data_IF_967019788711
#
_entry.id   IF_967019788711
#
_cell.length_a   1.000
_cell.length_b   1.000
_cell.length_c   1.000
_cell.angle_alpha   90.00
_cell.angle_beta   90.00
_cell.angle_gamma   90.00
#
_symmetry.space_group_name_H-M   'P 1'
#
loop_
_entity.id
_entity.type
_entity.pdbx_description
1 polymer ?
#
# COMPACT_ATOMS: atom_id res chain seq x y z
N UNK A 1 4.12 -7.67 16.50
CA UNK A 1 4.12 -6.26 16.74
C UNK A 1 4.52 -5.78 17.83
N UNK A 2 4.06 -5.95 19.07
CA UNK A 2 4.37 -5.39 20.64
C UNK A 2 5.40 -5.79 20.84
N UNK A 3 5.89 -7.13 20.90
CA UNK A 3 7.96 -7.67 21.10
C UNK A 3 8.63 -7.00 20.28
N UNK A 4 8.24 -6.59 18.57
CA UNK A 4 9.09 -5.91 17.83
C UNK A 4 9.13 -4.49 18.20
N UNK A 5 8.80 -3.77 18.23
CA UNK A 5 8.51 -2.63 19.21
C UNK A 5 9.44 -2.88 20.64
N UNK A 6 9.36 -3.25 21.65
CA UNK A 6 10.00 -3.48 22.64
C UNK A 6 11.11 -4.34 22.86
N UNK A 7 11.53 -5.01 21.00
CA UNK A 7 12.84 -5.38 20.92
C UNK A 7 13.66 -3.76 20.07
N UNK A 8 13.26 -3.31 19.36
CA UNK A 8 13.67 -1.95 18.76
C UNK A 8 13.68 -0.97 19.86
N UNK A 9 12.98 -0.69 20.90
CA UNK A 9 13.58 0.26 22.05
C UNK A 9 14.89 0.20 22.88
N UNK A 10 14.56 -1.44 23.15
CA UNK A 10 15.74 -2.18 24.32
C UNK A 10 17.00 -2.06 23.49
N UNK A 11 17.34 -2.44 22.04
CA UNK A 11 18.11 -2.05 21.30
C UNK A 11 18.98 -0.43 21.09
N UNK A 12 17.93 0.02 20.29
CA UNK A 12 17.65 1.48 20.12
C UNK A 12 17.52 2.79 21.24
N UNK A 13 16.85 2.53 21.74
CA UNK A 13 16.55 3.24 22.62
C UNK A 13 14.79 3.91 22.14
N UNK A 14 14.67 3.66 20.54
CA UNK A 14 13.48 4.52 20.35
C UNK A 14 12.93 3.50 18.98
N UNK A 15 11.54 3.76 18.36
CA UNK A 15 11.44 4.16 17.35
C UNK A 15 10.87 4.65 16.71
N UNK A 16 11.43 5.83 15.84
CA UNK A 16 11.28 6.87 15.15
C UNK A 16 9.98 6.32 14.25
N UNK A 17 10.07 5.83 13.54
CA UNK A 17 9.30 5.07 12.47
C UNK A 17 9.10 3.79 12.19
N UNK A 18 7.61 3.69 11.45
CA UNK A 18 7.04 2.33 11.07
C UNK A 18 6.35 2.46 10.01
N UNK A 19 7.17 1.52 8.92
CA UNK A 19 6.28 1.45 8.16
C UNK A 19 5.48 0.02 7.69
N UNK A 20 3.83 -0.02 8.03
CA UNK A 20 3.06 -1.05 7.62
C UNK A 20 3.09 -1.19 6.37
N UNK A 21 3.76 -2.28 5.74
CA UNK A 21 4.01 -2.48 3.72
C UNK A 21 3.39 -3.96 4.15
N UNK A 22 3.38 -5.01 4.92
CA UNK A 22 2.66 -5.67 4.77
C UNK A 22 1.23 -5.91 4.45
N UNK A 23 1.01 -6.86 3.00
CA UNK A 23 -0.22 -7.02 2.70
C UNK A 23 -0.59 -7.97 1.62
N UNK A 24 -1.47 -8.46 1.27
CA UNK A 24 -1.77 -9.07 -0.25
C UNK A 24 -3.27 -8.81 -0.23
N UNK A 25 -2.96 -9.18 -1.81
CA UNK A 25 -4.49 -8.64 -2.63
C UNK A 25 -5.22 -9.82 -3.88
N UNK A 26 -5.91 -10.73 -2.95
CA UNK A 26 -6.68 -11.94 -3.60
C UNK A 26 -7.75 -11.10 -4.15
N UNK A 27 -7.83 -11.03 -5.84
CA UNK A 27 -8.44 -9.87 -6.52
C UNK A 27 -9.46 -11.56 -7.07
N UNK A 28 -10.53 -11.07 -7.21
CA UNK A 28 -11.76 -11.78 -7.27
C UNK A 28 -12.96 -11.34 -7.22
N UNK A 29 -13.99 -11.88 -8.39
CA UNK A 29 -15.41 -11.31 -8.31
C UNK A 29 -15.74 -11.98 -7.22
N UNK A 30 -16.86 -11.36 -6.74
CA UNK A 30 -17.87 -12.07 -5.35
C UNK A 30 -18.59 -13.11 -5.59
N UNK A 31 -18.98 -13.82 -7.41
CA UNK A 31 -19.16 -15.09 -7.88
C UNK A 31 -17.97 -15.96 -7.84
N UNK A 32 -17.12 -15.85 -7.45
CA UNK A 32 -15.59 -16.68 -6.90
C UNK A 32 -15.67 -17.13 -5.46
N UNK A 33 -16.42 -16.84 -4.77
CA UNK A 33 -16.37 -16.65 -3.31
C UNK A 33 -16.42 -18.22 -2.80
N UNK A 34 -16.38 -19.17 -3.31
CA UNK A 34 -15.66 -20.29 -2.58
C UNK A 34 -14.40 -20.47 -3.05
N UNK A 35 -13.74 -20.10 -3.54
CA UNK A 35 -12.24 -20.06 -3.93
C UNK A 35 -11.68 -18.99 -3.18
N UNK A 36 -11.98 -18.26 -3.08
CA UNK A 36 -11.50 -16.60 -2.47
C UNK A 36 -12.13 -16.55 -1.20
N UNK A 37 -12.97 -16.94 -0.53
CA UNK A 37 -12.97 -16.56 1.19
C UNK A 37 -12.11 -16.51 2.19
N UNK A 38 -11.60 -17.47 2.15
CA UNK A 38 -10.65 -17.69 3.16
C UNK A 38 -9.00 -17.05 2.69
N UNK A 39 -8.80 -16.40 1.56
CA UNK A 39 -7.90 -15.45 1.10
C UNK A 39 -8.54 -14.24 1.50
N UNK A 40 -9.86 -13.94 1.61
CA UNK A 40 -10.54 -12.49 1.39
C UNK A 40 -10.28 -12.35 3.48
N UNK A 41 -10.53 -13.39 4.45
CA UNK A 41 -10.87 -13.00 5.22
C UNK A 41 -9.45 -12.98 6.11
N UNK A 42 -8.35 -13.31 5.37
CA UNK A 42 -6.87 -13.22 5.35
C UNK A 42 -6.42 -11.79 5.27
N UNK A 43 -6.97 -11.32 4.34
CA UNK A 43 -6.68 -10.29 3.05
C UNK A 43 -7.31 -9.47 4.12
N UNK A 44 -8.80 -8.88 5.15
CA UNK A 44 -8.79 -8.14 6.06
C UNK A 44 -7.69 -8.79 7.39
N UNK A 45 -7.55 -9.27 8.06
CA UNK A 45 -6.81 -9.82 8.83
C UNK A 45 -5.19 -9.17 8.50
N UNK A 46 -4.80 -9.00 7.36
CA UNK A 46 -3.52 -8.67 7.14
C UNK A 46 -3.16 -7.27 6.93
N UNK A 47 -4.27 -6.66 5.81
CA UNK A 47 -4.00 -5.52 5.52
C UNK A 47 -4.92 -4.41 6.67
N UNK A 48 -5.80 -4.90 7.63
CA UNK A 48 -6.28 -3.41 8.18
C UNK A 48 -6.11 -3.98 9.33
N UNK A 49 -6.20 -5.24 9.85
CA UNK A 49 -5.72 -5.67 11.40
C UNK A 49 -4.15 -5.31 11.27
N UNK A 50 -3.27 -5.81 10.24
CA UNK A 50 -2.12 -5.36 10.41
C UNK A 50 -0.94 -4.17 10.99
N UNK A 51 -2.13 -2.97 9.83
CA UNK A 51 -1.87 -1.56 9.88
C UNK A 51 -2.49 -0.83 11.50
N UNK A 52 -3.65 -1.48 12.04
CA UNK A 52 -3.90 -1.28 13.33
C UNK A 52 -2.80 -1.38 14.45
N UNK A 53 -2.55 -2.84 13.96
CA UNK A 53 -1.37 -3.56 14.98
C UNK A 53 -0.06 -2.75 15.00
N UNK A 54 0.13 -2.22 14.11
CA UNK A 54 1.53 -1.31 13.71
C UNK A 54 1.50 -0.22 14.71
N UNK A 55 0.10 0.42 14.17
CA UNK A 55 -0.38 2.02 14.95
C UNK A 55 -0.27 1.72 16.76
N UNK A 56 -1.46 0.92 17.20
CA UNK A 56 -1.78 0.39 18.14
C UNK A 56 0.22 -0.06 19.11
N UNK A 57 0.76 -0.90 18.61
CA UNK A 57 1.93 -0.69 19.00
C UNK A 57 3.28 0.16 18.91
N UNK A 58 3.09 1.03 18.51
CA UNK A 58 3.76 2.50 18.24
C UNK A 58 3.19 3.63 19.45
N UNK A 59 2.14 3.72 19.15
CA UNK A 59 1.76 5.12 19.60
C UNK A 59 2.18 5.14 21.15
N UNK A 60 2.08 4.58 22.19
CA UNK A 60 2.80 5.08 23.30
C UNK A 60 3.76 5.27 23.28
N UNK A 61 4.83 4.65 22.71
CA UNK A 61 6.19 5.57 22.60
C UNK A 61 6.79 5.90 21.76
N UNK A 62 6.05 6.54 20.83
CA UNK A 62 6.01 7.92 20.17
C UNK A 62 5.80 9.05 20.36
N UNK A 63 4.30 9.05 21.63
CA UNK A 63 3.71 10.06 22.27
C UNK A 63 4.85 10.21 23.29
N UNK A 64 5.51 9.72 24.40
CA UNK A 64 6.63 9.68 24.92
C UNK A 64 7.48 10.26 24.35
N UNK A 65 8.12 9.89 23.53
CA UNK A 65 9.68 10.73 22.63
C UNK A 65 8.56 11.91 22.20
N UNK A 66 7.57 12.65 21.99
CA UNK A 66 7.34 13.34 21.46
C UNK A 66 7.18 14.08 19.86
N UNK A 67 7.54 12.47 19.54
CA UNK A 67 7.60 12.62 17.72
C UNK A 67 7.16 11.08 17.85
N UNK A 68 6.97 10.83 16.23
CA UNK A 68 6.48 9.29 15.57
C UNK A 68 6.31 9.56 14.32
N UNK A 69 7.08 8.67 12.99
CA UNK A 69 6.33 8.65 11.99
C UNK A 69 5.61 7.51 11.47
N UNK A 70 4.53 7.59 11.21
CA UNK A 70 3.56 6.06 10.70
C UNK A 70 3.33 6.32 9.11
N UNK A 71 4.11 5.05 8.49
CA UNK A 71 3.85 5.38 6.87
C UNK A 71 3.07 3.95 6.47
N UNK A 72 2.11 4.58 5.87
CA UNK A 72 0.98 3.04 5.74
C UNK A 72 1.10 2.96 4.41
N UNK A 73 1.10 1.85 3.95
CA UNK A 73 1.25 1.55 2.43
C UNK A 73 -0.04 0.62 1.74
N UNK A 74 -1.05 1.75 1.73
CA UNK A 74 -2.38 1.38 0.85
C UNK A 74 -2.23 1.74 -0.65
N UNK A 75 -3.35 2.07 -1.47
CA UNK A 75 -3.65 1.57 -3.14
C UNK A 75 -4.07 2.57 -3.39
N UNK A 76 -3.87 2.34 -4.97
CA UNK A 76 -4.76 3.31 -5.58
C UNK A 76 -6.56 2.41 -5.49
N UNK A 77 -6.21 1.18 -5.30
CA UNK A 77 -7.49 0.43 -4.66
C UNK A 77 -8.46 1.06 -4.05
N UNK A 78 -7.79 1.53 -3.01
CA UNK A 78 -8.65 1.89 -1.98
C UNK A 78 -9.47 3.79 -2.03
N UNK A 79 -8.83 4.12 -3.26
CA UNK A 79 -9.80 5.37 -3.59
C UNK A 79 -11.12 5.11 -4.23
N UNK A 80 -11.25 4.31 -5.34
CA UNK A 80 -12.61 4.20 -5.86
C UNK A 80 -13.07 2.91 -5.86
N UNK A 81 -14.47 2.20 -5.19
CA UNK A 81 -14.79 0.57 -5.75
C UNK A 81 -14.81 0.44 -7.42
N UNK A 82 -13.69 -0.92 -7.47
CA UNK A 82 -13.69 -1.47 -8.54
C UNK A 82 -14.06 -2.99 -8.27
N UNK A 83 -14.78 -3.21 -9.76
CA UNK A 83 -15.19 -4.64 -10.01
C UNK A 83 -13.95 -5.72 -9.94
N UNK A 84 -14.43 -6.92 -8.91
CA UNK A 84 -13.25 -7.53 -8.86
C UNK A 84 -12.31 -7.06 -7.59
N UNK A 85 -12.26 -6.49 -7.14
CA UNK A 85 -11.38 -5.75 -6.03
C UNK A 85 -12.43 -5.25 -4.62
N UNK A 86 -13.52 -5.98 -4.55
CA UNK A 86 -14.35 -5.50 -3.66
C UNK A 86 -13.74 -5.66 -2.28
N UNK A 87 -12.99 -7.09 -1.44
CA UNK A 87 -12.45 -6.91 -0.27
C UNK A 87 -11.25 -6.22 -0.64
N UNK A 88 -10.19 -6.33 -1.46
CA UNK A 88 -8.99 -5.80 -1.23
C UNK A 88 -9.21 -4.46 -1.30
N UNK A 89 -10.26 -3.52 -2.23
CA UNK A 89 -10.51 -2.47 -2.38
C UNK A 89 -10.99 -1.80 -0.68
N UNK A 90 -11.70 -2.44 -0.46
CA UNK A 90 -12.32 -1.80 0.81
C UNK A 90 -11.15 -2.08 2.58
N UNK A 91 -9.95 -2.87 2.31
CA UNK A 91 -9.09 -3.18 2.95
C UNK A 91 -8.43 -1.98 3.41
N UNK A 92 -7.99 -1.63 2.06
CA UNK A 92 -7.01 -0.24 1.47
C UNK A 92 -8.04 1.11 1.55
N UNK A 93 -9.32 1.04 1.28
CA UNK A 93 -10.06 2.13 1.76
C UNK A 93 -9.94 2.58 3.29
N UNK A 94 -10.06 1.21 4.07
CA UNK A 94 -9.87 1.21 5.53
C UNK A 94 -8.82 1.61 5.65
N UNK A 95 -7.49 1.35 5.18
CA UNK A 95 -6.55 2.23 5.65
C UNK A 95 -5.98 3.72 5.48
N UNK A 96 -6.66 4.03 4.26
CA UNK A 96 -6.94 5.49 4.37
C UNK A 96 -7.24 6.39 5.57
N UNK A 97 -8.78 5.55 5.64
CA UNK A 97 -9.75 5.85 6.86
C UNK A 97 -8.89 5.91 8.02
N UNK A 98 -8.16 5.17 8.27
CA UNK A 98 -7.64 4.91 9.52
C UNK A 98 -6.55 6.04 9.61
N UNK A 99 -5.72 5.71 8.63
CA UNK A 99 -4.43 6.92 8.49
C UNK A 99 -4.41 8.43 8.85
N UNK A 100 -6.07 8.92 8.05
CA UNK A 100 -6.29 9.90 8.61
C UNK A 100 -6.76 10.15 9.85
N UNK A 101 -7.86 9.79 10.15
CA UNK A 101 -8.44 9.76 11.40
C UNK A 101 -7.19 9.51 12.78
N UNK A 102 -5.98 8.53 12.48
CA UNK A 102 -4.88 9.01 13.92
C UNK A 102 -3.87 9.91 12.92
N UNK A 103 -4.13 10.40 12.31
CA UNK A 103 -3.49 11.69 11.89
C UNK A 103 -4.06 13.35 12.68
N UNK A 104 -5.24 12.83 12.73
CA UNK A 104 -5.82 14.09 13.09
C UNK A 104 -6.12 13.80 14.94
N UNK A 105 -5.71 12.91 15.10
CA UNK A 105 -5.84 12.48 16.97
C UNK A 105 -4.60 12.48 17.49
N UNK A 106 -3.36 12.49 16.55
CA UNK A 106 -2.08 12.26 17.04
C UNK A 106 -1.47 13.66 16.70
N UNK A 107 -2.34 14.64 16.18
CA UNK A 107 -1.54 15.85 15.81
C UNK A 107 -0.45 16.91 16.56
N UNK A 108 0.65 17.10 15.78
CA UNK A 108 1.11 17.37 16.58
C UNK A 108 2.49 16.62 17.10
N UNK A 109 2.56 15.53 17.55
CA UNK A 109 3.08 14.06 18.25
C UNK A 109 3.65 12.99 17.00
N UNK A 110 2.82 12.87 16.07
CA UNK A 110 3.39 11.92 15.01
C UNK A 110 2.52 11.85 13.71
N UNK A 111 3.40 11.98 12.58
CA UNK A 111 3.34 12.15 11.35
C UNK A 111 2.70 11.09 11.14
N UNK A 112 1.67 10.82 10.06
CA UNK A 112 1.29 10.00 9.45
C UNK A 112 0.93 10.06 7.74
N UNK A 113 1.61 9.14 6.88
CA UNK A 113 1.71 9.16 5.50
C UNK A 113 1.26 8.04 5.10
N UNK A 114 -0.07 8.15 4.17
CA UNK A 114 -0.34 7.27 3.34
C UNK A 114 0.38 7.11 1.97
N UNK A 115 0.78 5.88 1.16
CA UNK A 115 1.91 5.90 -0.06
C UNK A 115 0.65 5.10 -0.60
N UNK A 116 0.32 5.11 -1.59
CA UNK A 116 -0.57 5.06 -3.15
C UNK A 116 -0.14 4.27 -4.26
N UNK A 117 0.63 3.11 -3.82
CA UNK A 117 1.40 2.97 -5.33
C UNK A 117 0.24 2.10 -6.50
N UNK A 118 0.72 2.37 -7.60
CA UNK A 118 -0.15 1.59 -8.89
C UNK A 118 0.47 0.30 -9.25
N UNK A 119 0.81 -0.40 -10.13
CA UNK A 119 1.45 -1.47 -10.43
C UNK A 119 2.87 -1.56 -10.06
N UNK A 120 3.28 -2.53 -8.99
CA UNK A 120 4.15 -2.96 -8.91
C UNK A 120 4.31 -4.82 -8.95
N UNK A 121 4.60 -5.14 -10.22
CA UNK A 121 4.75 -6.78 -10.21
C UNK A 121 5.50 -7.55 -9.89
N UNK A 122 7.10 -6.59 -9.72
CA UNK A 122 7.89 -7.26 -9.17
C UNK A 122 7.95 -7.76 -7.50
N UNK A 123 6.67 -7.68 -6.80
CA UNK A 123 6.24 -8.15 -5.75
C UNK A 123 5.82 -9.65 -5.59
N UNK A 124 5.79 -9.97 -4.38
CA UNK A 124 4.83 -11.34 -4.01
C UNK A 124 3.73 -10.96 -3.64
N UNK A 125 3.10 -9.61 -3.60
CA UNK A 125 1.49 -9.22 -4.00
C UNK A 125 1.00 -10.00 -5.01
N UNK A 126 1.24 -9.74 -6.03
CA UNK A 126 0.21 -10.70 -7.53
C UNK A 126 0.29 -11.96 -7.19
N UNK A 127 0.97 -12.69 -6.16
CA UNK A 127 1.08 -13.76 -6.18
C UNK A 127 -0.31 -14.47 -5.28
N UNK A 128 -0.62 -13.51 -4.93
CA UNK A 128 -2.43 -13.76 -4.23
C UNK A 128 -3.47 -13.43 -4.56
N UNK A 129 -3.34 -13.13 -5.96
CA UNK A 129 -4.49 -13.03 -6.89
C UNK A 129 -5.21 -14.34 -7.50
N UNK A 130 -6.27 -14.50 -6.57
CA UNK A 130 -7.36 -15.78 -6.96
C UNK A 130 -7.91 -15.71 -8.33
N UNK A 131 -8.29 -14.63 -8.80
CA UNK A 131 -8.95 -14.87 -10.02
C UNK A 131 -8.32 -13.50 -11.25
N UNK A 132 -7.27 -13.88 -12.29
CA UNK A 132 -6.37 -12.69 -13.07
C UNK A 132 -7.79 -12.03 -13.82
N UNK A 133 -8.60 -12.30 -14.11
CA UNK A 133 -9.75 -11.88 -14.58
C UNK A 133 -10.32 -10.42 -14.05
N UNK A 134 -10.09 -10.79 -12.83
CA UNK A 134 -10.87 -9.75 -11.73
C UNK A 134 -9.94 -8.41 -11.96
N UNK A 135 -9.04 -8.38 -12.68
CA UNK A 135 -7.76 -6.87 -13.41
C UNK A 135 -8.75 -6.36 -13.63
N UNK A 136 -9.58 -6.59 -14.68
CA UNK A 136 -10.37 -6.07 -15.99
C UNK A 136 -11.52 -4.41 -15.38
N UNK A 137 -11.98 -4.80 -13.86
CA UNK A 137 -12.09 -3.34 -12.88
C UNK A 137 -11.49 -2.46 -12.91
N UNK A 138 -10.05 -2.62 -12.64
CA UNK A 138 -9.07 -1.26 -12.27
C UNK A 138 -8.57 -1.07 -13.56
N UNK A 139 -8.13 -2.23 -15.30
CA UNK A 139 -8.14 -1.67 -16.41
C UNK A 139 -9.35 -1.08 -17.27
N UNK A 140 -10.42 -1.59 -17.47
CA UNK A 140 -11.49 -1.31 -17.60
C UNK A 140 -11.05 -1.67 -19.25
N UNK A 141 -11.15 -0.75 -20.55
CA UNK A 141 -10.56 -0.61 -21.75
C UNK A 141 -9.62 -1.84 -21.96
N UNK A 142 -8.57 -0.99 -21.25
CA UNK A 142 -6.78 -1.43 -21.55
C UNK A 142 -6.45 -2.93 -20.80
N UNK A 143 -7.94 -3.61 -20.39
CA UNK A 143 -7.49 -5.36 -19.80
C UNK A 143 -6.20 -5.67 -20.81
N UNK A 144 -6.89 -5.63 -22.12
CA UNK A 144 -5.98 -6.76 -23.47
C UNK A 144 -5.02 -6.30 -23.49
N UNK A 145 -4.70 -5.37 -23.48
CA UNK A 145 -3.30 -4.56 -23.80
C UNK A 145 -2.44 -4.24 -22.77
N UNK A 146 -3.35 -4.26 -21.37
CA UNK A 146 -1.80 -3.57 -20.32
C UNK A 146 -1.90 -4.89 -19.16
N UNK A 147 -2.63 -5.87 -19.48
CA UNK A 147 -2.51 -7.53 -18.63
C UNK A 147 -1.16 -7.58 -18.72
N UNK A 148 -0.81 -7.95 -19.97
CA UNK A 148 0.52 -8.50 -20.02
C UNK A 148 1.68 -7.54 -19.47
N UNK A 149 1.35 -6.71 -19.82
CA UNK A 149 2.84 -5.72 -18.95
C UNK A 149 2.66 -6.03 -17.28
N UNK A 150 1.60 -6.24 -17.21
CA UNK A 150 1.35 -6.26 -15.34
C UNK A 150 2.13 -7.79 -14.89
N UNK A 151 1.55 -8.70 -16.34
CA UNK A 151 2.82 -9.93 -16.18
C UNK A 151 3.97 -10.45 -16.43
N UNK A 152 4.80 -9.17 -16.70
CA UNK A 152 6.16 -9.16 -16.64
C UNK A 152 6.31 -9.31 -18.43
N UNK A 153 5.35 -8.56 -19.18
CA UNK A 153 5.69 -9.26 -20.59
C UNK A 153 5.49 -7.51 -21.02
N UNK A 154 6.64 -7.04 -21.06
CA UNK A 154 6.93 -5.68 -21.58
C UNK A 154 7.89 -6.08 -22.52
N UNK A 155 7.06 -4.16 -23.95
CA UNK A 155 8.02 -4.32 -24.48
C UNK A 155 9.05 -3.08 -23.93
N UNK A 156 10.37 -2.50 -25.59
CA UNK A 156 11.65 -2.30 -24.62
C UNK A 156 10.78 -0.78 -24.16
N UNK A 157 10.62 -0.23 -25.13
CA UNK A 157 9.40 1.23 -24.40
C UNK A 157 9.23 1.10 -23.27
N UNK A 158 7.80 0.11 -22.85
CA UNK A 158 7.41 -0.22 -21.10
C UNK A 158 8.49 -0.54 -20.41
N UNK A 159 9.83 -0.46 -20.46
CA UNK A 159 10.79 -1.26 -19.68
C UNK A 159 11.58 0.04 -19.51
N UNK A 160 11.84 1.41 -20.25
CA UNK A 160 12.47 2.16 -20.12
C UNK A 160 12.00 3.31 -19.04
N UNK A 161 12.35 3.34 -18.07
CA UNK A 161 12.28 4.44 -17.18
C UNK A 161 12.24 5.88 -18.09
N UNK A 162 12.72 6.25 -18.74
CA UNK A 162 12.66 7.93 -19.00
C UNK A 162 11.75 7.55 -20.50
N UNK A 163 11.47 6.69 -20.94
CA UNK A 163 9.69 6.90 -21.65
C UNK A 163 8.66 6.87 -21.17
N UNK A 164 7.47 7.44 -21.76
CA UNK A 164 6.34 8.22 -21.65
C UNK A 164 5.39 6.81 -21.63
N UNK A 165 5.79 5.90 -21.77
CA UNK A 165 5.33 4.63 -21.61
C UNK A 165 5.54 3.16 -20.93
N UNK A 166 6.53 3.72 -20.18
CA UNK A 166 7.11 3.35 -18.94
C UNK A 166 5.63 2.72 -18.15
N UNK A 167 5.89 1.21 -18.02
CA UNK A 167 4.15 0.73 -17.75
C UNK A 167 4.65 0.53 -16.13
N UNK A 168 5.54 0.11 -15.68
CA UNK A 168 5.08 -0.67 -14.61
C UNK A 168 6.44 0.14 -13.30
N UNK A 169 6.12 0.03 -11.99
CA UNK A 169 7.34 0.52 -10.98
C UNK A 169 7.60 -0.52 -10.47
N UNK A 170 9.05 -0.27 -10.50
CA UNK A 170 10.04 -1.70 -9.56
C UNK A 170 9.89 -1.06 -8.11
N UNK A 171 10.06 -1.91 -7.23
CA UNK A 171 9.75 -1.67 -5.77
C UNK A 171 10.02 -0.57 -4.72
N UNK A 172 11.65 -0.39 -5.65
CA UNK A 172 12.77 0.91 -5.50
C UNK A 172 11.94 2.13 -5.01
N UNK A 173 11.68 2.20 -6.81
CA UNK A 173 10.71 3.76 -6.91
C UNK A 173 9.66 4.14 -4.96
N UNK A 174 9.27 2.95 -5.12
CA UNK A 174 8.23 3.46 -3.95
C UNK A 174 8.70 3.50 -2.57
N UNK A 175 9.96 2.63 -2.13
CA UNK A 175 10.69 2.61 -0.85
C UNK A 175 11.38 4.23 -0.92
N UNK A 176 11.54 5.02 -2.66
CA UNK A 176 12.73 6.24 -2.55
C UNK A 176 11.51 7.10 -2.00
N UNK A 177 10.29 6.85 -2.45
CA UNK A 177 8.99 7.70 -1.71
C UNK A 177 8.33 7.71 -0.35
N UNK A 178 8.64 6.56 0.32
CA UNK A 178 8.69 6.56 1.35
C UNK A 178 9.86 7.17 2.09
N UNK A 179 11.07 6.72 1.71
CA UNK A 179 12.47 7.58 2.43
C UNK A 179 12.13 9.24 2.25
N UNK A 180 11.53 9.83 0.99
CA UNK A 180 11.24 11.08 0.59
C UNK A 180 10.12 11.86 1.85
N UNK A 181 9.46 11.17 2.02
CA UNK A 181 8.38 11.10 3.05
C UNK A 181 9.36 11.63 5.02
N UNK A 182 10.08 10.34 5.33
CA UNK A 182 10.57 10.23 6.17
C UNK A 182 11.27 11.44 6.62
N UNK A 183 12.57 11.97 5.51
CA UNK A 183 13.31 12.44 5.62
C UNK A 183 12.96 14.32 5.83
N UNK A 184 11.74 14.09 5.41
CA UNK A 184 11.21 15.78 5.65
C UNK A 184 11.71 16.21 7.15
N UNK A 185 11.50 17.92 7.37
CA UNK A 185 12.06 18.23 8.43
C UNK A 185 10.57 17.78 9.45
N UNK A 186 10.71 18.06 10.86
CA UNK A 186 9.81 17.65 11.44
C UNK A 186 8.70 18.61 11.44
N UNK A 187 8.80 20.16 10.92
CA UNK A 187 7.56 21.00 10.62
C UNK A 187 6.52 20.41 9.69
N UNK A 188 7.65 19.59 8.67
CA UNK A 188 6.79 19.21 7.40
C UNK A 188 6.33 17.86 7.26
N UNK A 189 5.26 17.97 7.23
CA UNK A 189 4.28 16.27 6.88
C UNK A 189 3.94 15.75 6.08
N UNK A 190 4.52 14.97 5.07
CA UNK A 190 3.80 14.38 3.67
C UNK A 190 2.56 13.29 4.52
N UNK A 191 1.43 14.75 3.92
CA UNK A 191 0.03 13.52 3.94
C UNK A 191 -0.04 12.26 2.84
N UNK A 192 0.11 12.41 1.77
CA UNK A 192 -0.47 11.03 1.02
C UNK A 192 0.71 11.59 -0.13
N UNK A 193 0.86 10.39 -0.72
CA UNK A 193 2.08 10.22 -1.79
C UNK A 193 1.15 8.85 -3.03
N UNK A 194 0.91 9.53 -4.25
CA UNK A 194 0.40 8.47 -5.44
C UNK A 194 1.57 8.48 -6.49
N UNK A 195 2.19 7.40 -6.61
CA UNK A 195 3.20 7.08 -6.88
C UNK A 195 2.81 6.56 -8.26
N UNK A 196 2.75 6.52 -9.64
CA UNK A 196 2.56 6.00 -11.24
C UNK A 196 3.37 5.66 -11.90
N UNK A 197 3.36 5.19 -12.27
CA UNK A 197 4.15 4.47 -13.87
C UNK A 197 3.53 5.78 -14.65
N UNK A 198 4.27 6.24 -15.73
CA UNK A 198 3.55 7.47 -16.62
C UNK A 198 2.79 6.69 -17.72
N UNK A 199 3.21 5.49 -18.02
CA UNK A 199 2.52 4.89 -19.51
C UNK A 199 1.50 3.39 -18.51
N UNK A 200 0.94 4.17 -17.31
CA UNK A 200 0.45 3.13 -16.68
C UNK A 200 -1.82 3.21 -17.14
N UNK A 201 -2.12 2.16 -17.50
CA UNK A 201 -3.52 1.85 -18.29
C UNK A 201 -4.35 1.86 -17.20
N UNK A 202 -4.85 2.06 -15.81
CA UNK A 202 -5.28 2.44 -14.68
C UNK A 202 -6.42 3.65 -14.89
N UNK A 203 -8.00 3.03 -14.95
CA UNK A 203 -8.89 3.73 -15.45
C UNK A 203 -9.09 4.65 -14.20
N UNK A 204 -8.13 4.63 -12.91
CA UNK A 204 -8.94 5.71 -11.93
C UNK A 204 -7.60 6.10 -11.69
#
# INVERSE_FOLDING_TARGET
MKEMVATAVAEFGAVDVIVNNAGTMPLAFIADHEQAAEAWDRCIDINIKGVLHGMIATHDQMIAQGRGHIVNVSSIYGNFPVAGAAVYGATKAAVNTLSESYRVESQGAIKVTTVRPTGVPATGLSSSVVNPAAAVGILGQNFQDYLPALMGQLTAEQADRNSPEFAVLPPDDIAEQILYAIDQPWGVSIGDITVRATGDRYVI
#
